data_IF_731861815143
#
_entry.id   IF_731861815143
#
_cell.length_a   1.000
_cell.length_b   1.000
_cell.length_c   1.000
_cell.angle_alpha   90.00
_cell.angle_beta   90.00
_cell.angle_gamma   90.00
#
_symmetry.space_group_name_H-M   'P 1'
#
loop_
_entity.id
_entity.type
_entity.pdbx_description
1 polymer ?
#
# COMPACT_ATOMS: atom_id res chain seq x y z
N UNK A 1 7.72 6.95 23.62
CA UNK A 1 5.94 7.16 23.49
C UNK A 1 5.94 5.56 22.63
N UNK A 2 5.55 4.89 23.35
CA UNK A 2 4.94 3.28 22.66
C UNK A 2 3.86 3.16 22.60
N UNK A 3 2.81 2.65 21.57
CA UNK A 3 1.79 2.14 20.86
C UNK A 3 1.15 1.23 20.78
N UNK A 4 0.40 0.72 21.21
CA UNK A 4 -0.42 -0.87 21.17
C UNK A 4 -0.08 -1.72 19.41
N UNK A 5 0.40 -2.52 19.50
CA UNK A 5 0.87 -2.83 17.79
C UNK A 5 -0.08 -3.35 17.48
N UNK A 6 -1.11 -3.87 17.79
CA UNK A 6 -2.65 -4.22 17.27
C UNK A 6 -3.55 -2.59 16.37
N UNK A 7 -3.49 -1.95 17.39
CA UNK A 7 -3.94 -0.46 16.91
C UNK A 7 -2.98 0.33 15.77
N UNK A 8 -1.77 -0.16 15.78
CA UNK A 8 -0.83 0.50 14.75
C UNK A 8 -1.09 -0.21 13.35
N UNK A 9 -1.14 -1.67 13.64
CA UNK A 9 -1.05 -2.68 12.20
C UNK A 9 -2.73 -1.99 11.56
N UNK A 10 -4.17 -2.07 12.74
CA UNK A 10 -5.10 -1.64 12.16
C UNK A 10 -5.11 -0.88 11.24
N UNK A 11 -4.40 0.33 11.70
CA UNK A 11 -4.18 1.71 11.01
C UNK A 11 -4.00 1.40 9.78
N UNK A 12 -2.46 0.69 9.87
CA UNK A 12 -1.71 0.45 8.21
C UNK A 12 -2.66 0.00 7.28
N UNK A 13 -3.31 -1.06 7.94
CA UNK A 13 -4.39 -2.02 6.91
C UNK A 13 -5.66 -1.08 7.00
N UNK A 14 -6.33 -0.13 7.47
CA UNK A 14 -7.45 0.81 7.04
C UNK A 14 -6.98 1.53 6.22
N UNK A 15 -5.81 2.12 6.04
CA UNK A 15 -5.44 2.94 5.37
C UNK A 15 -5.08 2.42 3.94
N UNK A 16 -4.17 1.53 3.71
CA UNK A 16 -4.14 0.94 2.67
C UNK A 16 -5.25 0.11 1.96
N UNK A 17 -6.55 -0.48 2.78
CA UNK A 17 -7.55 -1.04 2.03
C UNK A 17 -8.35 0.14 1.83
N UNK A 18 -8.71 1.42 2.52
CA UNK A 18 -9.39 2.29 2.24
C UNK A 18 -8.71 3.38 0.75
N UNK A 19 -7.01 3.17 0.47
CA UNK A 19 -6.85 3.84 -0.50
C UNK A 19 -6.91 3.09 -1.94
N UNK A 20 -6.96 1.89 -1.75
CA UNK A 20 -7.18 0.46 -2.43
C UNK A 20 -8.06 1.09 -3.19
N UNK A 21 -9.29 1.09 -2.19
CA UNK A 21 -11.06 0.89 -2.73
C UNK A 21 -10.83 2.18 -3.39
N UNK A 22 -10.34 3.26 -3.28
CA UNK A 22 -10.56 4.76 -4.18
C UNK A 22 -9.84 4.57 -5.11
N UNK A 23 -9.04 3.59 -5.24
CA UNK A 23 -7.63 3.61 -6.41
C UNK A 23 -8.58 2.94 -7.42
N UNK A 24 -9.48 1.65 -6.92
CA UNK A 24 -10.04 0.64 -7.83
C UNK A 24 -11.43 1.79 -8.56
N UNK A 25 -12.16 2.33 -7.41
CA UNK A 25 -13.19 2.88 -7.92
C UNK A 25 -13.03 3.40 -9.11
N UNK A 26 -11.99 4.68 -8.64
CA UNK A 26 -11.92 5.37 -9.69
C UNK A 26 -11.12 4.44 -11.59
N UNK A 27 -10.68 3.38 -11.59
CA UNK A 27 -10.02 2.96 -11.91
C UNK A 27 -11.40 2.06 -12.87
N UNK A 28 -12.08 1.68 -11.94
CA UNK A 28 -13.28 1.16 -12.49
C UNK A 28 -14.22 2.17 -13.44
N UNK A 29 -14.33 3.31 -12.43
CA UNK A 29 -15.42 4.17 -13.74
C UNK A 29 -14.67 4.72 -14.76
N UNK A 30 -13.40 4.58 -15.18
CA UNK A 30 -12.29 4.90 -16.16
C UNK A 30 -13.13 3.84 -16.91
N UNK A 31 -12.79 3.06 -16.41
CA UNK A 31 -13.13 1.58 -17.42
C UNK A 31 -14.92 1.84 -17.83
N UNK A 32 -15.41 1.90 -17.15
CA UNK A 32 -16.70 1.94 -17.60
C UNK A 32 -16.82 3.12 -18.72
N UNK A 33 -16.12 3.81 -18.32
CA UNK A 33 -16.64 5.72 -19.43
C UNK A 33 -15.85 5.07 -20.52
N UNK A 34 -14.96 3.95 -20.76
CA UNK A 34 -14.21 3.69 -22.05
C UNK A 34 -12.63 4.04 -22.08
N UNK A 35 -12.07 4.34 -20.67
CA UNK A 35 -10.92 5.47 -21.06
C UNK A 35 -10.29 5.04 -21.69
N UNK A 36 -9.86 3.27 -21.53
CA UNK A 36 -8.96 2.80 -21.67
C UNK A 36 -8.95 2.06 -22.51
N UNK A 37 -10.02 2.19 -23.95
CA UNK A 37 -10.69 1.63 -24.83
C UNK A 37 -9.82 -0.16 -24.87
N UNK A 38 -9.02 -0.57 -25.65
CA UNK A 38 -8.43 -1.67 -26.24
C UNK A 38 -7.57 -2.34 -24.97
N UNK A 39 -6.95 -1.26 -23.83
CA UNK A 39 -5.67 -1.57 -22.82
C UNK A 39 -6.45 -1.41 -21.40
N UNK A 40 -7.59 -2.38 -21.24
CA UNK A 40 -7.91 -2.19 -19.84
C UNK A 40 -6.98 -3.11 -18.90
N UNK A 41 -6.55 -4.14 -19.72
CA UNK A 41 -5.80 -5.10 -19.07
C UNK A 41 -4.54 -4.60 -18.75
N UNK A 42 -3.86 -3.50 -18.99
CA UNK A 42 -3.01 -2.95 -18.83
C UNK A 42 -2.84 -1.69 -17.85
N UNK A 43 -4.52 -1.39 -17.74
CA UNK A 43 -4.40 -0.49 -16.59
C UNK A 43 -4.56 -1.45 -15.17
N UNK A 44 -5.79 -2.56 -15.03
CA UNK A 44 -5.54 -3.23 -13.90
C UNK A 44 -4.19 -3.95 -14.25
N UNK A 45 -3.24 -4.36 -14.70
CA UNK A 45 -1.97 -4.87 -14.47
C UNK A 45 -1.48 -3.88 -13.95
N UNK A 46 -1.26 -2.59 -14.16
CA UNK A 46 -0.81 -1.31 -13.15
C UNK A 46 -0.96 -1.10 -12.17
N UNK A 47 -2.66 -1.43 -11.96
CA UNK A 47 -2.99 -1.40 -10.86
C UNK A 47 -2.68 -2.45 -9.18
N UNK A 48 -2.80 -3.56 -9.96
CA UNK A 48 -2.12 -5.19 -9.42
C UNK A 48 -0.69 -4.72 -8.88
N UNK A 49 0.36 -4.27 -9.94
CA UNK A 49 1.75 -4.54 -9.76
C UNK A 49 1.72 -3.41 -8.44
N UNK A 50 1.17 -2.43 -8.55
CA UNK A 50 1.70 -1.14 -7.01
C UNK A 50 0.50 -1.23 -5.70
N UNK A 51 -0.13 -2.31 -6.01
CA UNK A 51 -1.43 -2.47 -4.68
C UNK A 51 -1.51 -3.66 -3.92
N UNK A 52 -1.65 -4.75 -5.17
CA UNK A 52 -1.37 -6.70 -4.32
C UNK A 52 -0.74 -6.36 -3.78
N UNK A 53 1.02 -6.44 -3.72
CA UNK A 53 2.02 -6.71 -2.99
C UNK A 53 1.76 -6.37 -1.32
N UNK A 54 1.82 -5.26 -1.16
CA UNK A 54 1.49 -4.31 -0.26
C UNK A 54 -0.01 -4.83 0.64
N UNK A 55 -1.18 -5.19 -0.18
CA UNK A 55 -2.34 -5.57 0.65
C UNK A 55 -2.32 -6.97 0.96
N UNK A 56 -1.41 -8.24 0.14
CA UNK A 56 -0.95 -9.30 0.65
C UNK A 56 0.13 -9.34 1.60
N UNK A 57 0.62 -8.38 1.87
CA UNK A 57 1.57 -8.65 3.06
C UNK A 57 0.87 -8.54 4.48
N UNK A 58 0.00 -7.17 4.90
CA UNK A 58 -0.91 -6.63 5.24
C UNK A 58 -1.53 -7.94 5.54
N UNK A 59 -2.70 -8.94 4.76
CA UNK A 59 -2.85 -9.69 5.47
C UNK A 59 -2.49 -10.66 5.75
N UNK A 60 -1.46 -11.35 4.99
CA UNK A 60 -0.50 -12.00 5.58
C UNK A 60 0.18 -12.16 7.15
N UNK A 61 -0.10 -10.90 7.48
CA UNK A 61 0.56 -10.39 8.99
C UNK A 61 -0.81 -11.00 9.99
N UNK A 62 -2.07 -10.52 9.61
CA UNK A 62 -3.25 -10.77 10.14
C UNK A 62 -3.72 -11.83 10.20
N UNK A 63 -3.15 -12.90 9.26
CA UNK A 63 -3.70 -14.22 9.41
C UNK A 63 -2.41 -14.87 10.40
N UNK A 64 -1.17 -14.60 10.38
CA UNK A 64 0.08 -15.05 11.10
C UNK A 64 -0.34 -14.70 12.59
N UNK A 65 -0.71 -13.52 12.81
CA UNK A 65 -1.54 -13.16 13.94
C UNK A 65 -2.86 -13.44 14.96
N UNK A 66 -3.57 -13.58 14.20
CA UNK A 66 -4.84 -14.82 14.31
C UNK A 66 -4.50 -15.79 14.98
N UNK A 67 -3.44 -16.56 14.34
CA UNK A 67 -3.06 -18.25 14.75
C UNK A 67 -1.84 -18.61 15.77
N UNK A 68 -1.63 -17.30 15.81
CA UNK A 68 -0.42 -18.00 16.59
C UNK A 68 -0.85 -17.28 18.08
N UNK A 69 -1.75 -16.57 18.45
CA UNK A 69 -2.68 -15.90 19.92
C UNK A 69 -1.98 -14.81 20.71
N UNK A 70 -2.75 -13.78 20.40
CA UNK A 70 -2.05 -12.48 20.50
C UNK A 70 -1.76 -12.68 21.94
N UNK A 71 -0.45 -12.36 21.99
CA UNK A 71 0.20 -12.06 23.72
C UNK A 71 -0.74 -10.30 23.67
N UNK A 72 -1.11 -10.17 24.74
CA UNK A 72 -2.13 -8.89 24.55
C UNK A 72 -1.40 -7.72 25.10
N UNK A 73 -0.66 -7.86 25.40
CA UNK A 73 0.79 -6.37 25.84
C UNK A 73 1.61 -6.27 25.27
N UNK A 74 1.89 -6.35 23.55
CA UNK A 74 2.43 -5.67 22.54
C UNK A 74 2.51 -4.60 22.18
N UNK A 75 4.08 -3.60 22.35
CA UNK A 75 4.04 -2.15 22.58
C UNK A 75 5.18 -1.95 21.45
N UNK A 76 4.86 -0.92 20.14
CA UNK A 76 5.91 -0.66 19.38
C UNK A 76 6.18 0.75 19.44
N UNK A 77 7.75 0.99 18.91
CA UNK A 77 7.78 2.40 19.06
C UNK A 77 7.39 3.41 18.08
N UNK A 78 6.46 4.38 18.64
CA UNK A 78 6.00 5.15 17.82
C UNK A 78 6.83 5.69 16.91
N UNK A 79 8.17 5.80 16.77
CA UNK A 79 9.00 6.41 15.47
C UNK A 79 9.25 5.18 14.69
N UNK A 80 9.13 3.61 14.52
CA UNK A 80 8.58 2.64 13.65
C UNK A 80 7.41 2.66 12.71
N UNK A 81 6.72 2.94 13.51
CA UNK A 81 5.21 2.79 13.09
C UNK A 81 5.02 4.10 12.52
N UNK A 82 5.62 5.46 12.83
CA UNK A 82 5.31 7.09 12.29
C UNK A 82 5.92 6.89 10.85
N UNK A 83 7.26 6.34 10.79
CA UNK A 83 8.02 5.97 9.28
C UNK A 83 7.37 4.96 8.72
N UNK A 84 6.59 3.73 8.86
CA UNK A 84 6.08 2.82 8.14
C UNK A 84 4.36 3.77 7.97
N UNK A 85 3.81 4.01 8.60
CA UNK A 85 3.07 5.23 8.34
C UNK A 85 2.44 6.40 7.32
N UNK A 86 3.74 7.10 7.35
CA UNK A 86 4.08 8.16 6.50
C UNK A 86 4.49 8.11 5.08
N UNK A 87 5.37 6.98 4.96
CA UNK A 87 6.26 6.35 3.67
C UNK A 87 4.95 5.43 3.23
N UNK A 88 3.77 4.60 3.67
CA UNK A 88 2.86 4.24 2.97
C UNK A 88 1.88 5.36 2.54
N UNK A 89 1.58 6.52 3.57
CA UNK A 89 0.81 7.52 2.86
C UNK A 89 1.15 7.89 2.05
N UNK A 90 2.36 8.50 2.36
CA UNK A 90 3.12 9.12 1.02
C UNK A 90 3.21 8.18 -0.42
N UNK A 91 3.50 7.13 -0.24
CA UNK A 91 3.54 6.40 -1.56
C UNK A 91 2.11 6.09 -2.40
N UNK A 92 0.81 6.16 -1.58
CA UNK A 92 -0.67 6.21 -1.80
C UNK A 92 -1.19 7.55 -2.06
N UNK A 93 -0.71 8.62 -1.94
CA UNK A 93 -0.37 9.84 -2.02
C UNK A 93 -0.47 9.96 -4.01
N UNK A 94 1.16 9.53 -4.02
CA UNK A 94 1.73 9.49 -5.29
C UNK A 94 0.77 8.76 -6.20
N UNK A 95 -0.10 7.38 -5.74
CA UNK A 95 -0.35 6.90 -6.60
C UNK A 95 -1.68 7.54 -7.26
N UNK A 96 -2.63 7.85 -5.88
CA UNK A 96 -3.54 9.07 -6.20
C UNK A 96 -2.99 10.01 -7.32
N UNK A 97 -2.24 10.66 -6.72
CA UNK A 97 -1.95 12.09 -8.05
C UNK A 97 -1.23 11.56 -8.94
N UNK A 98 -0.59 10.38 -9.76
CA UNK A 98 -0.26 9.57 -11.05
C UNK A 98 -2.19 9.52 -11.68
N UNK A 99 -2.91 9.44 -10.89
CA UNK A 99 -3.85 9.03 -11.63
C UNK A 99 -4.63 10.25 -11.82
N UNK A 100 -4.69 10.94 -11.06
CA UNK A 100 -5.48 12.45 -10.80
C UNK A 100 -4.72 13.38 -11.83
N UNK A 101 -3.02 13.23 -12.11
CA UNK A 101 -2.45 13.49 -13.34
C UNK A 101 -2.66 13.03 -14.49
N UNK A 102 -3.65 12.37 -15.08
CA UNK A 102 -3.60 11.58 -16.28
C UNK A 102 -4.81 12.69 -17.12
N UNK A 103 -5.54 13.54 -16.62
CA UNK A 103 -5.97 14.38 -17.63
C UNK A 103 -5.07 15.91 -18.31
N UNK A 104 -3.57 16.04 -17.24
CA UNK A 104 -2.86 16.51 -17.76
C UNK A 104 -1.58 16.46 -18.65
N UNK A 105 -1.39 14.97 -18.46
CA UNK A 105 -0.61 14.43 -19.34
C UNK A 105 -1.08 14.40 -20.81
N UNK A 106 0.21 15.07 -22.04
CA UNK A 106 -0.24 15.22 -23.08
C UNK A 106 0.24 13.69 -23.99
N UNK A 107 0.13 12.41 -23.25
CA UNK A 107 0.29 11.07 -23.47
C UNK A 107 -0.81 10.12 -23.53
N UNK A 108 -1.07 9.50 -23.53
CA UNK A 108 -2.21 7.99 -23.58
C UNK A 108 -2.10 8.08 -22.45
N UNK A 109 -3.24 7.85 -21.68
CA UNK A 109 -3.48 7.22 -20.52
C UNK A 109 -3.02 6.24 -19.40
N UNK A 110 -2.76 5.39 -20.72
CA UNK A 110 -2.55 4.08 -20.39
C UNK A 110 -0.61 4.25 -20.31
N UNK A 111 0.22 5.03 -21.57
CA UNK A 111 1.73 5.24 -21.53
C UNK A 111 1.72 5.82 -20.06
N UNK A 112 1.02 6.90 -19.60
CA UNK A 112 1.16 7.30 -18.77
C UNK A 112 1.28 7.23 -17.28
N UNK A 113 0.30 5.85 -16.89
CA UNK A 113 0.01 4.79 -16.20
C UNK A 113 1.57 3.88 -16.16
N UNK A 114 2.17 3.36 -17.17
CA UNK A 114 3.32 2.64 -16.96
C UNK A 114 4.69 3.42 -16.69
N UNK A 115 4.83 4.58 -18.00
CA UNK A 115 6.02 5.29 -16.97
C UNK A 115 6.34 5.56 -15.68
N UNK A 116 5.16 6.04 -15.34
CA UNK A 116 4.95 6.13 -13.61
C UNK A 116 5.60 4.84 -12.77
N UNK A 117 5.37 3.62 -13.08
CA UNK A 117 6.19 2.60 -12.40
C UNK A 117 7.41 2.85 -12.12
N UNK A 118 8.45 3.76 -12.88
CA UNK A 118 9.61 4.24 -12.73
C UNK A 118 10.34 4.76 -11.39
N UNK A 119 9.72 5.55 -10.94
CA UNK A 119 9.13 5.95 -9.63
C UNK A 119 8.80 5.26 -8.75
N UNK A 120 7.18 4.59 -8.96
CA UNK A 120 6.63 4.17 -8.03
C UNK A 120 6.77 2.91 -7.07
N UNK A 121 7.86 2.27 -8.51
CA UNK A 121 8.36 0.70 -7.96
C UNK A 121 9.41 0.75 -6.84
N UNK A 122 10.32 1.73 -7.00
CA UNK A 122 11.47 1.90 -5.86
C UNK A 122 10.49 2.05 -5.08
N UNK A 123 9.55 3.17 -4.45
CA UNK A 123 8.81 3.87 -3.64
C UNK A 123 8.22 2.98 -2.88
N UNK A 124 7.59 1.91 -3.55
CA UNK A 124 6.50 0.89 -3.18
C UNK A 124 8.06 0.04 -2.54
N UNK A 125 9.11 -0.29 -2.64
CA UNK A 125 9.93 -1.09 -2.50
C UNK A 125 10.57 -0.55 -0.36
N UNK A 126 10.76 1.14 -0.67
CA UNK A 126 10.66 1.69 0.22
C UNK A 126 9.68 1.18 1.41
N UNK A 127 8.53 1.75 1.24
CA UNK A 127 6.92 1.45 1.73
C UNK A 127 6.84 -0.10 2.43
N UNK A 128 6.59 -1.23 1.83
CA UNK A 128 6.41 -2.15 1.49
C UNK A 128 7.68 -2.78 2.61
N UNK A 129 9.28 -2.24 2.53
CA UNK A 129 10.32 -2.56 3.49
C UNK A 129 10.29 -1.74 4.47
N UNK A 130 9.54 -0.87 4.70
CA UNK A 130 9.33 0.33 5.89
C UNK A 130 8.26 -0.86 6.61
N UNK A 131 6.96 -1.43 6.24
CA UNK A 131 6.00 -2.11 6.68
C UNK A 131 6.85 -3.39 6.91
N UNK A 132 7.45 -4.20 6.04
CA UNK A 132 8.06 -5.50 6.74
C UNK A 132 9.18 -4.78 7.99
N UNK A 133 10.23 -4.61 7.86
CA UNK A 133 11.02 -4.15 8.98
C UNK A 133 9.62 -3.84 10.29
N UNK A 134 8.91 -3.02 10.11
CA UNK A 134 7.95 -3.19 11.76
C UNK A 134 7.06 -4.17 12.02
N UNK A 135 7.05 -5.31 10.85
CA UNK A 135 6.73 -6.22 11.09
C UNK A 135 7.27 -7.59 11.43
N UNK A 136 9.16 -7.36 11.30
CA UNK A 136 9.44 -8.67 11.07
C UNK A 136 10.63 -7.97 12.83
N UNK A 137 10.74 -6.69 12.92
CA UNK A 137 11.52 -6.48 14.40
C UNK A 137 10.89 -7.03 15.46
N UNK A 138 8.74 -7.72 15.06
CA UNK A 138 8.56 -8.06 16.41
C UNK A 138 9.02 -9.67 16.20
N UNK A 139 10.01 -10.24 15.65
CA UNK A 139 10.48 -11.51 15.59
C UNK A 139 11.53 -11.71 16.51
N UNK A 140 12.88 -11.06 16.31
CA UNK A 140 13.87 -11.03 17.37
C UNK A 140 13.48 -10.23 18.82
N UNK A 141 12.81 -9.40 19.39
CA UNK A 141 11.93 -9.36 20.38
C UNK A 141 11.70 -10.80 21.31
N UNK A 142 11.77 -11.78 21.04
CA UNK A 142 11.42 -13.13 21.79
C UNK A 142 13.13 -13.69 22.02
N UNK A 143 13.93 -13.33 21.85
CA UNK A 143 15.44 -13.96 21.92
C UNK A 143 15.99 -12.79 22.94
N UNK A 144 15.71 -12.64 24.01
CA UNK A 144 16.72 -12.42 25.66
C UNK A 144 15.85 -12.55 26.47
#
# INVERSE_FOLDING_TARGET
MKIQFESAKKRIAILWFTFAAVVFLILFLQTVKGKYESNITEAWGWYCQNILPSLSLIVSVFIFDSTNGTVRNRSVEKFHFNIAFFLSLFYLLVIIGVILSQPFAKTSPIVWLQQSNIYLGPLQGIATGAIGIFFIKRSNDKQE
#
